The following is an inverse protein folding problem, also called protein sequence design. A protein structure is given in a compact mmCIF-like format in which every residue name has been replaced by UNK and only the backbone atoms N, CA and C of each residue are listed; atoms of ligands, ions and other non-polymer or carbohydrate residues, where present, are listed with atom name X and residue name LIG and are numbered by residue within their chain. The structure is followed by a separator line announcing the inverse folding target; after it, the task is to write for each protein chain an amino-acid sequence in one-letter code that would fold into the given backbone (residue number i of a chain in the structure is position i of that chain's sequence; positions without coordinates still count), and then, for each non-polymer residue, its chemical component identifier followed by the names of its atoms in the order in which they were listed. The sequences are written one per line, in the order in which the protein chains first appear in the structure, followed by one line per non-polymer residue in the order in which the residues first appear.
data_IF_349121614212
#
_entry.id   IF_349121614212
#
_cell.length_a   1.000
_cell.length_b   1.000
_cell.length_c   1.000
_cell.angle_alpha   90.00
_cell.angle_beta   90.00
_cell.angle_gamma   90.00
#
_symmetry.space_group_name_H-M   'P 1'
#
loop_
_entity.id
_entity.type
_entity.pdbx_description
1 polymer ?
#
# COMPACT_ATOMS: atom_id res chain seq x y z
N UNK A 1 -4.85 9.90 -28.25
CA UNK A 1 -5.46 8.71 -27.05
C UNK A 1 -4.90 8.65 -25.59
N UNK A 2 -5.58 9.66 -24.83
CA UNK A 2 -5.17 10.14 -23.42
C UNK A 2 -6.11 10.00 -22.24
N UNK A 3 -6.25 8.09 -22.03
CA UNK A 3 -7.27 8.61 -21.03
C UNK A 3 -7.36 6.54 -20.33
N UNK A 4 -6.09 6.04 -20.20
CA UNK A 4 -5.98 5.05 -19.04
C UNK A 4 -4.94 5.34 -17.68
N UNK A 5 -5.30 6.54 -17.59
CA UNK A 5 -4.54 6.91 -15.99
C UNK A 5 -5.11 6.67 -15.09
N UNK A 6 -6.47 6.00 -15.08
CA UNK A 6 -7.48 5.71 -13.74
C UNK A 6 -8.03 4.13 -13.93
N UNK A 7 -7.11 3.51 -13.44
CA UNK A 7 -7.38 2.41 -12.80
C UNK A 7 -7.21 2.42 -11.38
N UNK A 8 -8.79 1.84 -10.74
CA UNK A 8 -9.07 2.32 -9.59
C UNK A 8 -8.23 1.36 -8.86
N UNK A 9 -7.21 2.06 -7.98
CA UNK A 9 -6.55 1.10 -7.01
C UNK A 9 -5.41 0.02 -7.47
N UNK A 10 -4.38 0.07 -6.47
CA UNK A 10 -3.57 -1.20 -7.27
C UNK A 10 -4.80 -2.36 -7.43
N UNK A 11 -4.08 -3.72 -8.33
CA UNK A 11 -4.52 -4.79 -8.26
C UNK A 11 -4.52 -5.96 -6.67
N UNK A 12 -3.40 -5.44 -6.64
CA UNK A 12 -2.96 -6.20 -5.21
C UNK A 12 -3.90 -5.49 -3.76
N UNK A 13 -4.15 -4.40 -3.94
CA UNK A 13 -5.12 -3.45 -3.12
C UNK A 13 -6.51 -4.60 -3.23
N UNK A 14 -6.62 -4.08 -4.11
CA UNK A 14 -8.19 -5.03 -4.83
C UNK A 14 -8.23 -6.35 -3.95
N UNK A 15 -7.24 -7.00 -3.96
CA UNK A 15 -7.22 -8.35 -3.81
C UNK A 15 -7.02 -8.70 -2.13
N UNK A 16 -6.07 -7.95 -1.55
CA UNK A 16 -6.25 -8.16 -0.46
C UNK A 16 -7.76 -7.16 0.46
N UNK A 17 -8.32 -6.18 -0.26
CA UNK A 17 -9.22 -5.72 0.61
C UNK A 17 -10.76 -6.94 0.38
N UNK A 18 -10.31 -7.89 -0.95
CA UNK A 18 -11.48 -8.72 -1.08
C UNK A 18 -10.80 -10.19 0.29
N UNK A 19 -9.93 -9.84 0.57
CA UNK A 19 -9.57 -11.34 1.68
C UNK A 19 -9.81 -10.74 2.71
N UNK A 20 -9.72 -9.61 3.25
CA UNK A 20 -10.17 -8.64 4.42
C UNK A 20 -11.62 -9.20 4.17
N UNK A 21 -12.55 -8.59 3.64
CA UNK A 21 -13.76 -8.97 3.35
C UNK A 21 -14.17 -10.28 3.65
N UNK A 22 -13.85 -10.96 2.98
CA UNK A 22 -14.19 -12.70 2.64
C UNK A 22 -13.87 -13.57 4.27
N UNK A 23 -12.59 -13.07 4.89
CA UNK A 23 -12.04 -13.01 6.38
C UNK A 23 -13.17 -12.68 7.45
N UNK A 24 -13.90 -11.47 7.27
CA UNK A 24 -15.11 -10.93 7.86
C UNK A 24 -16.11 -11.55 8.10
N UNK A 25 -16.43 -12.26 6.75
CA UNK A 25 -17.55 -12.74 6.19
C UNK A 25 -17.78 -14.25 6.62
N UNK A 26 -16.82 -14.83 7.39
CA UNK A 26 -16.04 -16.31 7.41
C UNK A 26 -15.93 -17.26 6.36
N UNK A 27 -15.57 -16.75 5.19
CA UNK A 27 -15.46 -17.34 3.80
C UNK A 27 -13.68 -17.73 4.05
N UNK A 28 -13.23 -18.17 4.39
CA UNK A 28 -11.51 -18.61 4.91
C UNK A 28 -11.08 -18.84 3.63
N UNK A 29 -11.32 -20.03 3.19
CA UNK A 29 -10.59 -20.61 1.94
C UNK A 29 -10.65 -19.56 1.14
N UNK A 30 -11.72 -18.78 0.52
CA UNK A 30 -11.54 -17.51 -0.60
C UNK A 30 -11.23 -16.65 -0.42
N UNK A 31 -11.06 -16.35 1.19
CA UNK A 31 -10.05 -15.10 1.45
C UNK A 31 -8.63 -15.57 1.21
N UNK A 32 -7.88 -16.38 2.26
CA UNK A 32 -6.94 -17.01 1.77
C UNK A 32 -6.34 -16.75 1.01
N UNK A 33 -7.31 -17.44 -0.55
CA UNK A 33 -6.88 -17.47 -1.92
C UNK A 33 -7.02 -15.92 -2.09
N UNK A 34 -7.31 -15.35 -1.98
CA UNK A 34 -7.10 -14.09 -2.06
C UNK A 34 -6.25 -13.04 -1.91
N UNK A 35 -5.78 -13.54 -0.50
CA UNK A 35 -4.93 -12.86 -0.09
C UNK A 35 -3.45 -13.26 -0.58
N UNK A 36 -2.87 -14.53 -0.93
CA UNK A 36 -2.14 -14.93 -1.54
C UNK A 36 -1.66 -14.60 -2.62
N UNK A 37 -2.92 -14.12 -3.75
CA UNK A 37 -2.69 -13.63 -4.85
C UNK A 37 -2.45 -11.82 -4.50
N UNK A 38 -3.00 -11.65 -3.30
CA UNK A 38 -2.60 -10.04 -3.32
C UNK A 38 -1.25 -10.28 -3.24
N UNK A 39 -0.64 -10.67 -2.17
CA UNK A 39 0.68 -10.69 -1.42
C UNK A 39 1.54 -11.15 -3.15
N UNK A 40 1.37 -11.98 -3.67
CA UNK A 40 2.16 -12.59 -4.93
C UNK A 40 1.87 -11.41 -6.37
N UNK A 41 0.89 -10.51 -6.40
CA UNK A 41 0.28 -8.86 -7.21
C UNK A 41 1.38 -8.36 -6.76
N UNK A 42 0.90 -7.72 -5.35
CA UNK A 42 1.74 -7.09 -4.59
C UNK A 42 3.69 -7.16 -5.16
N UNK A 43 3.88 -8.03 -5.18
CA UNK A 43 5.54 -8.66 -5.06
C UNK A 43 5.99 -8.22 -6.44
N UNK A 44 4.92 -8.99 -7.66
CA UNK A 44 5.55 -8.67 -9.10
C UNK A 44 5.18 -7.50 -9.68
N UNK A 45 3.92 -6.67 -9.33
CA UNK A 45 3.56 -5.70 -9.88
C UNK A 45 3.50 -4.28 -9.32
N UNK A 46 3.57 -4.31 -8.03
CA UNK A 46 3.55 -3.42 -7.49
C UNK A 46 4.78 -2.73 -6.97
N UNK A 47 5.52 -3.80 -6.38
CA UNK A 47 6.82 -3.54 -5.60
C UNK A 47 7.77 -2.78 -6.63
N UNK A 48 7.40 -3.08 -8.22
CA UNK A 48 8.23 -2.10 -8.83
C UNK A 48 7.88 -0.66 -8.58
N UNK A 49 6.53 -0.07 -8.48
CA UNK A 49 5.97 1.58 -8.54
C UNK A 49 6.46 1.82 -6.97
N UNK A 50 6.36 1.08 -6.31
CA UNK A 50 7.15 1.97 -5.22
C UNK A 50 8.19 3.10 -5.41
N UNK A 51 8.90 3.16 -6.34
CA UNK A 51 9.68 4.42 -6.54
C UNK A 51 8.95 5.50 -7.36
N UNK A 52 7.67 4.73 -7.71
CA UNK A 52 6.68 5.57 -8.89
C UNK A 52 6.15 6.39 -8.39
N UNK A 53 5.03 5.65 -6.86
CA UNK A 53 3.42 6.08 -6.53
C UNK A 53 3.52 5.97 -5.24
N UNK A 54 2.55 7.43 -4.70
CA UNK A 54 2.18 7.06 -3.56
C UNK A 54 1.27 6.26 -2.76
N UNK A 55 0.63 5.76 -3.73
CA UNK A 55 -0.85 4.59 -3.85
C UNK A 55 0.00 3.05 -3.16
N UNK A 56 1.15 3.31 -2.87
CA UNK A 56 2.14 1.85 -2.64
C UNK A 56 1.41 1.82 -1.51
N UNK A 57 0.99 2.44 -0.31
CA UNK A 57 1.07 2.50 1.16
C UNK A 57 0.07 1.64 1.22
N UNK A 58 -0.93 1.57 0.62
CA UNK A 58 -2.37 0.74 0.37
C UNK A 58 -2.36 -0.87 0.93
N UNK A 59 -1.42 -1.13 0.29
CA UNK A 59 -1.12 -2.99 0.08
C UNK A 59 -0.79 -3.28 1.53
N UNK A 60 0.60 -3.04 1.93
CA UNK A 60 0.38 -3.95 2.90
C UNK A 60 -0.19 -3.06 4.54
N UNK A 61 -0.43 -1.70 4.11
CA UNK A 61 -1.72 -1.59 5.77
C UNK A 61 -3.19 -3.00 5.47
N UNK A 62 -3.88 -2.63 4.10
CA UNK A 62 -4.48 -4.18 3.85
C UNK A 62 -4.18 -5.55 4.45
N UNK A 63 -3.00 -5.79 4.06
CA UNK A 63 -2.27 -7.14 4.46
C UNK A 63 -1.96 -7.38 6.02
N UNK A 64 -2.12 -6.09 7.31
CA UNK A 64 -2.00 -6.31 8.13
C UNK A 64 -3.15 -6.51 8.60
N UNK A 65 -4.78 -5.82 7.93
CA UNK A 65 -5.53 -6.10 8.29
C UNK A 65 -6.44 -7.64 8.13
N UNK A 66 -6.21 -7.82 6.75
CA UNK A 66 -6.39 -9.30 6.29
C UNK A 66 -5.77 -10.13 7.53
N UNK A 67 -4.74 -10.19 7.34
CA UNK A 67 -4.33 -11.62 8.29
C UNK A 67 -5.13 -12.21 9.39
N UNK A 68 -5.52 -10.88 10.48
CA UNK A 68 -5.66 -11.75 11.41
C UNK A 68 -7.42 -11.67 11.41
N UNK A 69 -7.99 -10.77 10.20
CA UNK A 69 -9.17 -11.54 10.01
C UNK A 69 -9.44 -12.50 9.40
N UNK A 70 -8.26 -13.41 8.75
CA UNK A 70 -8.44 -14.52 8.16
C UNK A 70 -7.92 -15.69 8.94
N UNK A 71 -6.72 -15.26 9.88
CA UNK A 71 -6.44 -16.52 10.86
C UNK A 71 -7.16 -16.34 12.30
N UNK A 72 -7.79 -15.58 12.37
CA UNK A 72 -8.95 -15.23 13.81
C UNK A 72 -8.16 -15.99 14.84
N UNK A 73 -8.48 -16.19 15.87
CA UNK A 73 -7.56 -17.32 17.14
C UNK A 73 -6.36 -17.80 16.94
N UNK A 74 -6.15 -17.99 16.09
CA UNK A 74 -5.09 -18.98 15.27
C UNK A 74 -3.94 -17.73 13.91
N UNK A 75 -4.19 -16.19 14.69
CA UNK A 75 -2.92 -15.42 14.16
C UNK A 75 -1.72 -15.42 14.33
N UNK A 76 -0.98 -15.66 14.54
CA UNK A 76 0.28 -15.78 14.44
C UNK A 76 0.97 -14.13 14.95
N UNK A 77 1.26 -13.88 16.55
CA UNK A 77 1.87 -12.73 16.54
C UNK A 77 3.00 -11.91 15.65
N UNK A 78 3.85 -13.08 15.19
CA UNK A 78 5.36 -12.86 14.91
C UNK A 78 4.60 -12.33 13.58
N UNK A 79 3.73 -13.27 12.61
CA UNK A 79 3.26 -12.44 11.15
C UNK A 79 2.90 -11.50 11.26
N UNK A 80 1.79 -11.21 12.44
CA UNK A 80 0.82 -9.96 12.36
C UNK A 80 2.06 -8.85 12.99
N UNK A 81 3.10 -9.10 13.75
CA UNK A 81 4.20 -8.11 13.73
C UNK A 81 5.08 -7.93 12.93
N UNK A 82 5.52 -8.61 11.64
CA UNK A 82 5.80 -8.78 10.35
C UNK A 82 5.65 -7.69 9.64
N UNK A 83 4.12 -8.05 9.67
CA UNK A 83 3.39 -7.21 8.55
C UNK A 83 3.63 -5.60 8.90
N UNK A 84 3.27 -5.54 10.38
CA UNK A 84 3.11 -4.02 10.86
C UNK A 84 4.03 -3.64 10.30
N UNK A 85 5.71 -4.34 11.39
CA UNK A 85 6.83 -3.82 10.72
C UNK A 85 7.01 -2.92 9.36
N UNK A 86 6.69 -4.23 8.37
CA UNK A 86 6.59 -3.88 7.06
C UNK A 86 5.79 -2.61 6.68
N UNK A 87 4.68 -2.69 7.16
CA UNK A 87 3.35 -1.29 6.93
C UNK A 87 3.99 -0.28 7.39
N UNK A 88 4.93 0.02 8.81
CA UNK A 88 5.89 1.11 9.45
C UNK A 88 6.74 1.57 8.11
N UNK A 89 7.42 0.50 7.91
CA UNK A 89 8.32 1.36 6.99
C UNK A 89 7.75 1.83 5.90
N UNK A 90 6.93 0.96 4.71
CA UNK A 90 6.59 1.39 4.21
C UNK A 90 5.79 3.08 3.97
N UNK A 91 4.91 3.18 5.25
CA UNK A 91 4.89 4.71 5.20
C UNK A 91 5.88 5.26 5.61
N UNK A 92 7.14 5.16 6.27
CA UNK A 92 7.91 6.09 6.78
C UNK A 92 8.39 6.74 5.38
N UNK A 93 8.77 5.61 4.45
CA UNK A 93 9.07 5.74 3.05
C UNK A 93 8.38 6.86 2.20
N UNK A 94 7.36 6.58 2.41
CA UNK A 94 6.42 7.46 1.68
C UNK A 94 6.08 8.54 2.48
N UNK A 95 6.08 9.13 3.71
CA UNK A 95 6.12 9.92 4.16
C UNK A 95 7.40 10.93 3.91
N UNK A 96 8.42 10.43 3.96
CA UNK A 96 9.76 10.89 3.77
C UNK A 96 9.89 11.65 2.20
N UNK A 97 9.44 10.61 1.39
CA UNK A 97 8.89 11.61 -0.07
C UNK A 97 8.65 12.62 -0.03
N UNK A 98 6.94 12.16 0.91
CA UNK A 98 6.10 13.44 0.19
C UNK A 98 6.80 14.45 1.49
N UNK A 99 7.88 14.56 2.12
CA UNK A 99 7.57 16.04 2.85
C UNK A 99 9.21 16.27 2.35
N UNK A 100 9.82 15.36 1.38
CA UNK A 100 11.01 15.65 0.71
C UNK A 100 10.61 16.35 -0.41
N UNK A 101 9.05 16.36 -1.39
CA UNK A 101 8.54 16.91 -2.79
C UNK A 101 7.96 18.40 -2.51
N UNK A 102 8.07 18.74 -1.09
CA UNK A 102 7.06 19.77 -0.54
C UNK A 102 8.11 20.93 -0.08
N UNK A 103 9.51 20.19 0.08
CA UNK A 103 10.18 21.01 0.61
C UNK A 103 11.18 21.58 -0.51
N UNK A 104 11.24 20.55 -1.95
CA UNK A 104 11.62 20.84 -3.25
C UNK A 104 10.52 22.04 -3.90
N UNK A 105 9.56 21.75 -3.81
CA UNK A 105 8.43 22.91 -4.39
C UNK A 105 8.36 24.09 -3.82
N UNK A 106 8.43 23.93 -2.31
CA UNK A 106 8.77 25.49 -1.76
C UNK A 106 9.90 26.64 -1.84
N UNK A 107 10.67 25.63 -2.14
CA UNK A 107 12.29 26.09 -2.61
C UNK A 107 12.38 26.02 -3.82
N UNK A 108 11.31 25.86 -5.05
CA UNK A 108 11.26 26.15 -6.21
C UNK A 108 11.22 27.74 -6.63
N UNK A 109 9.55 27.79 -5.49
CA UNK A 109 8.45 28.80 -5.80
C UNK A 109 9.66 30.19 -4.97
N UNK A 110 9.67 30.07 -4.11
CA UNK A 110 11.08 30.99 -3.29
C UNK A 110 11.62 31.38 -4.22
N UNK A 111 12.92 30.52 -4.92
CA UNK A 111 13.62 30.82 -5.95
C UNK A 111 12.87 31.76 -7.33
N UNK A 112 11.57 31.14 -7.37
CA UNK A 112 10.98 31.78 -8.61
C UNK A 112 10.54 33.62 -8.34
N UNK A 113 10.14 33.69 -7.02
CA UNK A 113 9.84 34.95 -6.32
C UNK A 113 11.10 35.81 -6.87
N UNK A 114 12.36 35.84 -5.95
CA UNK A 114 13.16 36.23 -5.85
C UNK A 114 14.00 36.75 -6.96
N UNK A 115 13.86 36.00 -8.40
CA UNK A 115 14.13 36.68 -9.89
C UNK A 115 13.16 37.07 -10.28
N UNK A 116 11.66 37.91 -9.73
CA UNK A 116 11.13 38.48 -10.43
C UNK A 116 11.14 39.83 -9.53
N UNK A 117 11.59 40.17 -8.55
CA UNK A 117 11.72 41.55 -7.68
C UNK A 117 13.41 41.59 -8.45
#
# INVERSE_FOLDING_TARGET
MKRLHQLPLPASTLALLAAFVLGTLDYQTAGWAWFGIGIVAWLKLDARQLLKSDRYGLSPALAVLAYPALAGAQASTAVTFALALHALVVFLILLSRHLSEDMAQAFSQQKRISQRI
#
